data_IF_328059419950
#
_entry.id   IF_328059419950
#
_cell.length_a   1.000
_cell.length_b   1.000
_cell.length_c   1.000
_cell.angle_alpha   90.00
_cell.angle_beta   90.00
_cell.angle_gamma   90.00
#
_symmetry.space_group_name_H-M   'P 1'
#
loop_
_entity.id
_entity.type
_entity.pdbx_description
1 polymer ?
#
# COMPACT_ATOMS: atom_id res chain seq x y z
N UNK A 1 2.70 -3.90 -8.52
CA UNK A 1 3.40 -3.10 -8.48
C UNK A 1 3.46 -2.44 -7.00
N UNK A 2 3.09 -1.46 -6.04
CA UNK A 2 3.33 -1.09 -5.05
C UNK A 2 2.66 -2.15 -4.05
N UNK A 3 1.50 -2.42 -3.70
CA UNK A 3 1.07 -3.28 -3.08
C UNK A 3 1.51 -4.50 -2.80
N UNK A 4 1.18 -5.29 -4.26
CA UNK A 4 1.33 -6.74 -4.32
C UNK A 4 2.85 -6.95 -4.76
N UNK A 5 3.55 -6.66 -5.50
CA UNK A 5 5.26 -6.68 -5.94
C UNK A 5 5.79 -5.92 -5.07
N UNK A 6 5.11 -4.73 -4.70
CA UNK A 6 6.27 -4.11 -3.45
C UNK A 6 7.00 -3.52 -3.86
N UNK A 7 6.84 -2.71 -5.16
CA UNK A 7 7.47 -1.39 -5.78
C UNK A 7 7.46 -0.21 -5.05
N UNK A 8 8.83 0.57 -5.28
CA UNK A 8 8.80 1.93 -4.27
C UNK A 8 7.62 2.88 -5.13
N UNK A 9 7.73 3.85 -4.54
CA UNK A 9 7.01 5.02 -5.11
C UNK A 9 7.86 5.16 -7.08
N UNK A 10 9.10 5.15 -6.83
CA UNK A 10 10.01 5.79 -7.76
C UNK A 10 10.08 5.05 -8.74
N UNK A 11 10.17 3.40 -8.50
CA UNK A 11 9.64 2.29 -9.83
C UNK A 11 8.55 2.31 -10.22
N UNK A 12 7.46 2.98 -9.69
CA UNK A 12 6.11 3.17 -10.20
C UNK A 12 6.37 3.95 -11.15
N UNK A 13 7.16 5.13 -11.33
CA UNK A 13 6.81 5.89 -11.96
C UNK A 13 8.07 5.62 -13.14
N UNK A 14 8.57 4.91 -13.01
CA UNK A 14 9.75 4.67 -13.62
C UNK A 14 9.28 3.60 -14.85
N UNK A 15 7.68 2.98 -14.55
CA UNK A 15 7.08 2.36 -14.95
C UNK A 15 6.05 2.84 -15.84
N UNK A 16 5.87 4.46 -15.96
CA UNK A 16 5.32 5.50 -16.70
C UNK A 16 4.23 5.90 -16.05
N UNK A 17 4.19 6.04 -14.63
CA UNK A 17 2.80 6.26 -14.20
C UNK A 17 3.19 7.86 -13.74
N UNK A 18 2.05 8.67 -13.93
CA UNK A 18 2.56 9.84 -13.23
C UNK A 18 2.68 10.08 -11.92
N UNK A 19 3.43 10.63 -11.25
CA UNK A 19 4.49 11.21 -10.57
C UNK A 19 3.12 11.89 -9.21
N UNK A 20 2.39 12.47 -9.87
CA UNK A 20 1.40 13.48 -8.76
C UNK A 20 0.69 12.11 -8.72
N UNK A 21 0.02 11.00 -9.31
CA UNK A 21 -1.37 10.57 -9.27
C UNK A 21 -0.65 8.98 -7.96
N UNK A 22 0.72 8.81 -8.51
CA UNK A 22 1.62 7.41 -7.53
C UNK A 22 1.34 8.37 -5.94
N UNK A 23 2.22 9.54 -5.92
CA UNK A 23 2.12 10.14 -5.16
C UNK A 23 1.03 10.44 -4.02
N UNK A 24 -0.19 10.79 -4.78
CA UNK A 24 -1.53 10.83 -4.16
C UNK A 24 -2.25 9.54 -3.90
N UNK A 25 -2.16 8.30 -4.24
CA UNK A 25 -2.31 6.93 -4.27
C UNK A 25 -1.31 6.60 -2.70
N UNK A 26 -0.29 6.97 -2.90
CA UNK A 26 0.78 6.64 -1.94
C UNK A 26 0.07 7.38 -0.48
N UNK A 27 -0.20 8.58 -0.53
CA UNK A 27 -0.28 9.43 0.07
C UNK A 27 -2.46 8.81 1.21
N UNK A 28 -3.15 8.35 0.52
CA UNK A 28 -4.37 7.85 0.15
C UNK A 28 -3.58 6.03 1.18
N UNK A 29 -3.22 5.55 0.84
CA UNK A 29 -3.04 4.09 1.56
C UNK A 29 -2.46 4.20 2.78
N UNK A 30 -1.60 5.11 2.83
CA UNK A 30 -0.57 5.49 4.40
C UNK A 30 -1.58 6.48 5.35
N UNK A 31 -2.55 7.35 4.78
CA UNK A 31 -3.92 7.94 5.58
C UNK A 31 -5.15 6.80 5.68
N UNK A 32 -5.12 5.80 5.23
CA UNK A 32 -6.32 4.69 5.66
C UNK A 32 -6.18 3.81 6.41
N UNK A 33 -4.84 3.79 6.46
CA UNK A 33 -4.27 2.47 7.07
C UNK A 33 -4.39 1.99 8.77
N UNK A 34 -5.11 2.68 9.41
CA UNK A 34 -5.95 2.46 10.55
C UNK A 34 -7.31 1.55 10.40
N UNK A 35 -7.68 1.55 8.98
CA UNK A 35 -8.79 0.95 8.43
C UNK A 35 -8.88 -0.41 8.08
N UNK A 36 -7.30 -0.80 8.03
CA UNK A 36 -7.45 -2.41 7.94
C UNK A 36 -7.33 -3.33 9.07
N UNK A 37 -8.10 -3.06 10.20
CA UNK A 37 -8.77 -3.92 11.09
C UNK A 37 -9.83 -4.63 10.77
N UNK A 38 -9.69 -5.56 9.56
CA UNK A 38 -10.64 -5.86 8.64
C UNK A 38 -11.41 -7.10 9.65
N UNK A 39 -12.86 -7.85 9.00
CA UNK A 39 -13.08 -8.76 9.66
C UNK A 39 -12.27 -10.41 8.65
N UNK A 40 -12.61 -11.29 8.85
CA UNK A 40 -12.09 -12.55 7.93
C UNK A 40 -12.57 -12.30 6.28
N UNK A 41 -12.19 -12.33 5.26
CA UNK A 41 -12.34 -12.20 3.80
C UNK A 41 -11.73 -13.52 3.68
N UNK A 42 -12.31 -13.80 1.91
CA UNK A 42 -11.59 -14.59 1.26
C UNK A 42 -10.61 -14.06 0.58
N UNK A 43 -8.93 -14.95 0.65
CA UNK A 43 -7.58 -14.07 0.00
C UNK A 43 -7.76 -15.12 -1.03
N UNK A 44 -8.24 -14.25 -2.13
CA UNK A 44 -7.83 -14.73 -3.87
C UNK A 44 -6.85 -13.96 -4.95
N UNK A 45 -6.25 -13.03 -4.05
CA UNK A 45 -4.15 -12.61 -4.21
C UNK A 45 -3.52 -13.33 -3.55
N UNK A 46 -2.25 -13.73 -4.17
CA UNK A 46 -1.25 -14.30 -3.50
C UNK A 46 -0.85 -13.44 -2.35
N UNK A 47 -0.83 -11.84 -2.25
CA UNK A 47 -0.92 -10.80 -1.36
C UNK A 47 -1.93 -10.48 -1.12
N UNK A 48 -2.22 -10.00 0.50
CA UNK A 48 -3.49 -9.40 1.29
C UNK A 48 -3.00 -7.92 2.37
N UNK A 49 -3.93 -7.20 2.00
CA UNK A 49 -4.06 -5.74 3.22
C UNK A 49 -3.93 -6.19 4.35
N UNK A 50 -4.83 -7.41 4.80
CA UNK A 50 -4.21 -8.07 6.26
C UNK A 50 -3.36 -8.58 6.29
N UNK A 51 -3.53 -9.96 6.82
CA UNK A 51 -2.40 -11.36 6.75
C UNK A 51 -0.95 -10.98 6.06
N UNK A 52 -0.71 -9.99 4.92
CA UNK A 52 0.76 -9.98 4.17
C UNK A 52 1.40 -8.88 4.23
N UNK A 53 -0.08 -7.89 5.33
CA UNK A 53 0.73 -6.32 5.29
C UNK A 53 1.25 -5.82 6.54
N UNK A 54 2.41 -6.24 6.91
CA UNK A 54 2.67 -6.44 8.15
C UNK A 54 3.47 -5.28 8.53
N UNK A 55 3.01 -4.01 8.45
CA UNK A 55 3.83 -2.76 8.66
C UNK A 55 3.73 -2.41 9.66
N UNK A 56 4.12 -1.55 10.36
CA UNK A 56 3.77 -0.69 11.93
C UNK A 56 2.32 0.28 11.80
N UNK A 57 1.64 0.23 12.24
CA UNK A 57 0.18 1.06 12.58
C UNK A 57 0.67 2.39 12.47
N UNK A 58 1.56 2.95 13.36
CA UNK A 58 1.71 4.73 13.59
C UNK A 58 2.98 4.41 12.55
N UNK A 59 3.03 5.81 11.72
CA UNK A 59 4.03 6.00 10.27
C UNK A 59 4.89 7.16 11.17
N UNK A 60 5.22 6.34 12.43
CA UNK A 60 5.89 7.43 13.63
C UNK A 60 7.28 7.18 13.03
N UNK A 61 8.02 7.84 11.49
CA UNK A 61 8.67 7.94 10.68
C UNK A 61 8.68 9.83 10.23
N UNK A 62 9.72 10.65 10.79
CA UNK A 62 9.67 12.00 10.42
C UNK A 62 10.42 12.21 8.75
#
# INVERSE_FOLDING_TARGET
LLVDERYTVEEVIDEGFERSFVENVWRRVKANHYKRTMPNIAKVSNRSIGHDFLYLRDWVGR
#
